data_IF_144383507060
#
_entry.id   IF_144383507060
#
_cell.length_a   1.000
_cell.length_b   1.000
_cell.length_c   1.000
_cell.angle_alpha   90.00
_cell.angle_beta   90.00
_cell.angle_gamma   90.00
#
_symmetry.space_group_name_H-M   'P 1'
#
loop_
_entity.id
_entity.type
_entity.pdbx_description
1 polymer ?
#
# COMPACT_ATOMS: atom_id res chain seq x y z
N UNK A 1 -3.29 -9.97 -1.54
CA UNK A 1 -3.85 -9.43 -0.47
C UNK A 1 -2.91 -9.21 0.78
N UNK A 2 -2.43 -9.83 1.71
CA UNK A 2 -1.39 -10.39 2.51
C UNK A 2 0.02 -9.41 2.71
N UNK A 3 0.34 -8.13 2.06
CA UNK A 3 1.11 -7.60 1.82
C UNK A 3 0.67 -6.39 2.19
N UNK A 4 2.01 -5.28 2.95
CA UNK A 4 1.72 -4.16 3.04
C UNK A 4 0.80 -2.85 2.11
N UNK A 5 1.63 -3.44 0.89
CA UNK A 5 0.92 -1.90 0.23
C UNK A 5 -0.12 -2.78 -0.52
N UNK A 6 -0.72 -3.37 0.30
CA UNK A 6 -2.38 -3.78 -0.51
C UNK A 6 -2.99 -2.71 0.47
N UNK A 7 -2.74 -2.32 1.37
CA UNK A 7 -3.76 -1.28 2.41
C UNK A 7 -3.39 0.63 1.06
N UNK A 8 -2.57 0.67 0.91
CA UNK A 8 -2.35 1.68 -0.52
C UNK A 8 -3.04 1.43 -1.61
N UNK A 9 -2.65 0.31 -1.90
CA UNK A 9 -2.12 -0.11 -3.79
C UNK A 9 -4.39 -0.63 -4.01
N UNK A 10 -4.32 -1.53 -2.82
CA UNK A 10 -5.45 -2.72 -3.20
C UNK A 10 -6.58 -1.89 -3.89
N UNK A 11 -7.01 -0.59 -3.75
CA UNK A 11 -8.36 -0.48 -4.72
C UNK A 11 -8.23 0.05 -6.06
N UNK A 12 -6.75 -0.45 -6.93
CA UNK A 12 -6.72 0.07 -7.95
C UNK A 12 -6.05 -1.41 -8.87
N UNK A 13 -5.46 -2.41 -7.73
CA UNK A 13 -4.87 -3.45 -8.33
C UNK A 13 -5.83 -4.67 -8.60
N UNK A 14 -5.29 -5.70 -9.19
CA UNK A 14 -6.32 -7.06 -9.18
C UNK A 14 -5.39 -7.66 -7.72
N UNK A 15 -6.46 -7.44 -6.62
CA UNK A 15 -5.63 -8.29 -5.26
C UNK A 15 -5.86 -9.83 -5.47
N UNK A 16 -5.11 -10.89 -4.79
CA UNK A 16 -5.30 -12.65 -5.40
C UNK A 16 -4.94 -12.86 -3.53
N UNK A 17 -5.38 -13.56 -3.75
CA UNK A 17 -4.82 -14.91 -2.16
C UNK A 17 -3.69 -15.69 -2.50
N UNK A 18 -2.41 -15.43 -2.06
CA UNK A 18 -1.73 -16.44 -2.63
C UNK A 18 -1.91 -17.61 -2.53
N UNK A 19 -2.92 -18.50 -1.75
CA UNK A 19 -3.08 -19.96 -1.42
C UNK A 19 -3.87 -20.43 -2.26
N UNK A 20 -4.34 -19.13 -3.21
CA UNK A 20 -5.75 -19.63 -3.96
C UNK A 20 -5.51 -19.42 -5.31
N UNK A 21 -5.32 -20.94 -6.04
CA UNK A 21 -5.00 -20.68 -7.86
C UNK A 21 -5.68 -20.15 -8.75
N UNK A 22 -7.00 -20.55 -8.43
CA UNK A 22 -8.57 -20.47 -9.14
C UNK A 22 -8.52 -18.84 -9.15
N UNK A 23 -8.67 -18.30 -7.88
CA UNK A 23 -8.49 -16.75 -7.69
C UNK A 23 -7.93 -16.30 -8.39
N UNK A 24 -6.07 -16.87 -8.20
CA UNK A 24 -5.21 -15.99 -9.24
C UNK A 24 -5.35 -16.17 -10.71
N UNK A 25 -5.58 -17.17 -11.28
CA UNK A 25 -5.98 -17.49 -12.55
C UNK A 25 -6.89 -16.74 -13.34
N UNK A 26 -8.17 -16.62 -12.49
CA UNK A 26 -8.82 -15.24 -13.30
C UNK A 26 -8.52 -13.87 -12.97
N UNK A 27 -7.67 -13.90 -12.05
CA UNK A 27 -6.81 -12.23 -12.04
C UNK A 27 -6.31 -11.75 -13.38
N UNK A 28 -5.49 -12.90 -13.32
CA UNK A 28 -4.43 -12.90 -14.34
C UNK A 28 -5.34 -13.04 -15.84
N UNK A 29 -6.31 -13.78 -16.30
CA UNK A 29 -7.20 -13.74 -16.91
C UNK A 29 -8.06 -12.27 -17.51
N UNK A 30 -8.26 -11.40 -15.75
CA UNK A 30 -9.03 -10.53 -15.79
C UNK A 30 -7.90 -9.38 -16.53
N UNK A 31 -6.63 -9.30 -16.18
CA UNK A 31 -5.24 -8.89 -16.40
C UNK A 31 -5.31 -8.74 -18.05
N UNK A 32 -5.04 -9.41 -18.49
CA UNK A 32 -5.18 -10.33 -19.58
C UNK A 32 -5.88 -9.68 -21.00
N UNK A 33 -7.65 -9.36 -20.24
CA UNK A 33 -8.06 -9.48 -21.39
C UNK A 33 -8.89 -7.80 -21.21
N UNK A 34 -8.65 -6.85 -19.85
CA UNK A 34 -8.92 -5.81 -19.56
C UNK A 34 -9.12 -4.90 -20.73
N UNK A 35 -9.87 -3.86 -20.93
CA UNK A 35 -10.03 -3.11 -22.17
C UNK A 35 -8.88 -2.10 -21.73
N UNK A 36 -8.45 -1.75 -22.49
CA UNK A 36 -7.01 -0.78 -22.15
C UNK A 36 -7.66 0.74 -21.76
N UNK A 37 -8.27 1.01 -21.29
CA UNK A 37 -9.33 2.21 -21.10
C UNK A 37 -9.09 1.99 -19.61
N UNK A 38 -9.55 1.21 -19.00
CA UNK A 38 -9.63 0.30 -17.71
C UNK A 38 -8.48 0.34 -17.00
N UNK A 39 -7.62 -0.51 -17.71
CA UNK A 39 -6.02 -0.74 -17.84
C UNK A 39 -5.09 1.01 -17.54
N UNK A 40 -5.58 1.43 -18.09
CA UNK A 40 -5.14 2.85 -17.93
C UNK A 40 -5.43 3.97 -16.96
N UNK A 41 -6.95 3.93 -17.04
CA UNK A 41 -7.18 4.35 -15.44
C UNK A 41 -6.58 3.68 -14.42
N UNK A 42 -6.54 2.64 -13.93
CA UNK A 42 -6.43 1.73 -12.94
C UNK A 42 -4.43 2.02 -12.23
N UNK A 43 -3.73 2.25 -13.78
CA UNK A 43 -2.21 2.46 -13.80
C UNK A 43 -2.57 3.85 -13.27
N UNK A 44 -3.25 4.69 -13.57
CA UNK A 44 -2.76 6.32 -13.12
C UNK A 44 -3.19 6.61 -12.02
N UNK A 45 -4.50 5.97 -11.37
CA UNK A 45 -4.58 6.16 -10.01
C UNK A 45 -3.57 5.05 -9.20
N UNK A 46 -2.92 4.54 -9.45
CA UNK A 46 -1.96 3.50 -9.01
C UNK A 46 -0.74 4.36 -8.54
N UNK A 47 -0.07 5.02 -9.77
CA UNK A 47 0.96 5.69 -9.68
C UNK A 47 0.44 6.97 -8.66
N UNK A 48 -0.26 7.40 -8.89
CA UNK A 48 -0.92 8.85 -7.88
C UNK A 48 -0.61 8.43 -6.70
N UNK A 49 -1.39 7.83 -6.22
CA UNK A 49 -1.34 6.73 -4.99
C UNK A 49 -0.01 6.77 -4.57
N UNK A 50 1.04 6.27 -5.15
CA UNK A 50 2.06 6.10 -4.65
C UNK A 50 3.31 7.19 -5.02
N UNK A 51 3.12 8.01 -5.94
CA UNK A 51 3.89 9.56 -5.84
C UNK A 51 3.07 10.73 -4.65
N UNK A 52 1.88 10.20 -4.22
CA UNK A 52 1.37 11.29 -2.78
C UNK A 52 1.88 10.70 -1.52
N UNK A 53 3.06 9.60 -1.36
CA UNK A 53 3.78 8.86 -0.40
C UNK A 53 5.06 9.41 -0.24
N UNK A 54 5.06 10.47 -0.06
CA UNK A 54 6.95 11.00 0.28
C UNK A 54 8.23 10.03 0.96
N UNK A 55 8.73 9.37 0.98
CA UNK A 55 9.98 8.59 1.56
C UNK A 55 10.64 9.28 3.27
N UNK A 56 10.66 10.97 1.96
CA UNK A 56 10.91 11.90 3.60
C UNK A 56 10.24 12.47 4.24
N UNK A 57 8.76 12.49 4.01
CA UNK A 57 7.79 13.25 4.74
C UNK A 57 7.36 11.62 5.77
N UNK A 58 7.55 10.17 5.05
CA UNK A 58 7.41 8.83 6.47
C UNK A 58 8.92 9.02 7.22
N UNK A 59 10.04 9.60 6.93
CA UNK A 59 10.95 9.75 7.87
C UNK A 59 10.55 10.74 9.03
N UNK A 60 10.23 11.72 8.49
CA UNK A 60 9.91 12.82 9.59
C UNK A 60 9.17 12.70 10.19
N UNK A 61 7.66 11.73 10.22
CA UNK A 61 6.98 11.16 10.66
C UNK A 61 7.45 10.29 11.92
N UNK A 62 8.04 9.36 11.49
CA UNK A 62 9.03 8.05 12.27
C UNK A 62 10.02 9.29 13.60
N UNK A 63 10.35 10.12 13.01
CA UNK A 63 11.45 11.45 13.79
C UNK A 63 10.68 11.92 15.16
N UNK A 64 9.18 12.60 14.82
CA UNK A 64 8.39 13.34 15.36
C UNK A 64 8.30 12.12 16.29
N UNK A 65 7.13 10.80 15.89
CA UNK A 65 6.78 10.19 16.83
C UNK A 65 7.46 9.34 17.67
N UNK A 66 9.05 9.41 17.71
CA UNK A 66 10.34 8.97 18.35
C UNK A 66 10.26 9.49 19.81
N UNK A 67 10.26 11.11 18.92
CA UNK A 67 10.86 11.95 20.14
C UNK A 67 9.26 12.32 21.15
N UNK A 68 8.16 11.97 20.27
CA UNK A 68 7.32 11.95 21.21
C UNK A 68 7.14 10.69 21.99
N UNK A 69 7.52 9.88 21.63
CA UNK A 69 7.46 8.38 22.91
C UNK A 69 8.42 8.83 23.73
N UNK A 70 9.26 9.58 23.31
CA UNK A 70 10.25 9.63 25.11
C UNK A 70 10.35 10.79 25.81
N UNK A 71 9.28 11.76 24.98
CA UNK A 71 8.74 12.95 25.84
C UNK A 71 8.24 12.70 27.06
N UNK A 72 7.21 11.57 26.16
CA UNK A 72 6.10 10.90 27.36
C UNK A 72 6.43 10.08 28.46
N UNK A 73 7.84 9.37 28.22
CA UNK A 73 8.50 8.86 29.00
C UNK A 73 8.57 9.80 30.53
N UNK A 74 7.93 10.04 31.44
CA UNK A 74 7.95 10.37 32.46
C UNK A 74 8.95 9.62 33.53
N UNK A 75 9.72 9.93 34.10
CA UNK A 75 10.95 9.19 35.08
C UNK A 75 10.11 8.08 35.28
N UNK A 76 10.32 6.64 34.80
CA UNK A 76 9.83 5.45 35.24
C UNK A 76 11.37 4.98 36.12
N UNK A 77 11.52 5.66 37.38
CA UNK A 77 12.58 6.05 38.29
C UNK A 77 11.61 5.04 39.66
N UNK A 78 11.84 3.73 39.49
CA UNK A 78 11.68 2.73 40.90
C UNK A 78 12.11 1.75 40.63
#
# INVERSE_FOLDING_TARGET
ETVGACEQLGQNALTVSPADLEATTQALYTALTMPAAERNKRITELKRSIEEEDVTAWLLHLLEDATNLVQEQPETST
#
